data_IF_724036764944
#
_entry.id   IF_724036764944
#
_cell.length_a   1.000
_cell.length_b   1.000
_cell.length_c   1.000
_cell.angle_alpha   90.00
_cell.angle_beta   90.00
_cell.angle_gamma   90.00
#
_symmetry.space_group_name_H-M   'P 1'
#
loop_
_entity.id
_entity.type
_entity.pdbx_description
1 polymer ?
#
# COMPACT_ATOMS: atom_id res chain seq x y z
N UNK A 1 11.57 -15.63 1.84
CA UNK A 1 11.60 -15.07 2.74
C UNK A 1 10.50 -13.47 3.05
N UNK A 2 10.44 -13.24 4.63
CA UNK A 2 9.50 -12.09 4.42
C UNK A 2 10.32 -10.75 5.11
N UNK A 3 10.48 -9.75 4.91
CA UNK A 3 10.93 -8.80 4.78
C UNK A 3 9.74 -7.14 5.12
N UNK A 4 10.07 -6.39 5.84
CA UNK A 4 9.54 -5.32 6.12
C UNK A 4 10.15 -4.06 5.18
N UNK A 5 9.27 -3.78 3.77
CA UNK A 5 9.68 -2.97 3.00
C UNK A 5 9.18 -1.31 3.69
N UNK A 6 10.15 -0.65 4.77
CA UNK A 6 9.76 0.36 5.55
C UNK A 6 10.45 2.02 5.53
N UNK A 7 10.63 2.43 4.23
CA UNK A 7 11.06 3.75 4.17
C UNK A 7 10.46 4.87 4.55
N UNK A 8 11.48 5.64 5.49
CA UNK A 8 11.12 6.99 6.19
C UNK A 8 12.29 8.37 6.74
N UNK A 9 11.44 8.94 7.09
CA UNK A 9 11.75 10.68 7.24
C UNK A 9 11.77 10.88 8.38
N UNK A 10 12.84 11.22 9.04
CA UNK A 10 12.91 11.47 10.77
C UNK A 10 13.37 12.67 10.59
N UNK A 11 13.29 13.85 11.43
CA UNK A 11 13.69 14.76 11.81
C UNK A 11 13.55 14.79 13.29
N UNK A 12 14.96 15.11 13.88
CA UNK A 12 15.19 14.81 15.68
C UNK A 12 14.48 15.99 16.12
N UNK A 13 14.37 15.58 17.34
CA UNK A 13 13.42 16.57 17.84
C UNK A 13 11.79 17.02 17.81
N UNK A 14 11.23 16.72 16.61
CA UNK A 14 10.54 17.13 15.57
C UNK A 14 9.61 16.15 15.22
N UNK A 15 9.35 15.38 14.53
CA UNK A 15 8.52 14.54 13.67
C UNK A 15 9.15 13.36 13.35
N UNK A 16 8.47 12.49 12.39
CA UNK A 16 9.09 11.52 11.38
C UNK A 16 7.41 10.46 10.87
N UNK A 17 7.81 10.34 9.52
CA UNK A 17 6.64 9.36 9.09
C UNK A 17 7.14 8.27 8.70
N UNK A 18 6.43 7.28 8.33
CA UNK A 18 7.21 6.03 7.97
C UNK A 18 6.01 5.27 6.98
N UNK A 19 6.20 5.16 5.98
CA UNK A 19 5.26 4.46 4.73
C UNK A 19 6.10 2.72 4.98
N UNK A 20 5.00 2.14 5.32
CA UNK A 20 5.80 0.40 5.68
C UNK A 20 4.60 -0.78 4.83
N UNK A 21 5.10 -1.53 4.45
CA UNK A 21 4.11 -2.71 4.33
C UNK A 21 5.04 -3.58 3.94
N UNK A 22 4.98 -5.04 4.37
CA UNK A 22 5.27 -6.59 4.52
C UNK A 22 5.34 -6.76 3.28
N UNK A 23 6.44 -7.89 2.80
CA UNK A 23 6.80 -7.93 1.40
C UNK A 23 7.43 -9.60 1.45
N UNK A 24 6.89 -10.35 0.74
CA UNK A 24 7.57 -11.82 0.50
C UNK A 24 8.24 -11.79 -0.71
N UNK A 25 9.24 -12.21 -0.54
CA UNK A 25 10.58 -13.07 -1.64
C UNK A 25 9.79 -13.87 -2.81
N UNK A 26 9.57 -13.54 -3.91
CA UNK A 26 8.83 -14.79 -4.99
C UNK A 26 10.40 -15.61 -4.92
N UNK A 27 9.71 -16.81 -6.07
CA UNK A 27 10.90 -17.53 -6.57
C UNK A 27 11.22 -16.77 -7.86
N UNK A 28 12.57 -16.98 -7.89
CA UNK A 28 13.34 -16.02 -9.18
C UNK A 28 12.45 -16.52 -10.68
N UNK A 29 12.60 -15.06 -11.54
CA UNK A 29 12.16 -15.83 -13.10
C UNK A 29 13.09 -16.39 -13.96
N UNK A 30 13.17 -16.85 -15.22
CA UNK A 30 13.61 -17.46 -15.76
C UNK A 30 15.01 -16.83 -16.20
N UNK A 31 15.19 -15.70 -15.85
CA UNK A 31 16.41 -14.65 -15.98
C UNK A 31 17.26 -14.87 -14.69
N UNK A 32 16.75 -15.35 -13.90
CA UNK A 32 17.32 -15.11 -11.99
C UNK A 32 17.22 -14.47 -11.67
N UNK A 33 15.88 -13.08 -11.82
CA UNK A 33 16.01 -12.17 -11.28
C UNK A 33 15.24 -12.60 -9.96
N UNK A 34 15.13 -11.85 -8.60
CA UNK A 34 13.58 -11.81 -7.75
C UNK A 34 12.97 -10.97 -7.64
N UNK A 35 11.84 -10.98 -7.20
CA UNK A 35 10.26 -10.13 -7.30
C UNK A 35 9.73 -10.17 -6.24
N UNK A 36 9.19 -8.85 -5.79
CA UNK A 36 8.63 -8.68 -4.30
C UNK A 36 6.67 -9.23 -4.20
N UNK A 37 6.17 -9.75 -3.34
CA UNK A 37 5.01 -9.87 -3.30
C UNK A 37 4.40 -8.82 -2.08
N UNK A 38 3.62 -7.35 -2.14
CA UNK A 38 3.48 -6.86 -1.21
C UNK A 38 2.06 -7.79 -0.34
N UNK A 39 2.38 -8.39 0.60
CA UNK A 39 1.43 -8.86 1.49
C UNK A 39 0.36 -8.16 2.47
N UNK A 40 1.04 -6.91 3.03
CA UNK A 40 0.20 -5.99 3.27
C UNK A 40 -1.07 -6.02 2.92
N UNK A 41 -1.91 -5.55 3.44
CA UNK A 41 -3.51 -4.96 2.80
C UNK A 41 -3.90 -4.03 3.73
N UNK A 42 -3.33 -3.00 3.33
CA UNK A 42 -4.47 -1.73 4.40
C UNK A 42 -4.17 -0.24 3.40
N UNK A 43 -5.00 0.44 3.41
CA UNK A 43 -5.01 1.72 2.46
C UNK A 43 -3.98 2.95 3.21
N UNK A 44 -2.64 3.02 2.22
CA UNK A 44 -2.13 4.26 3.11
C UNK A 44 -3.03 5.54 2.81
N UNK A 45 -2.28 5.82 3.58
CA UNK A 45 -3.42 7.30 4.03
C UNK A 45 -3.11 8.55 3.21
N UNK A 46 -3.98 8.50 2.18
CA UNK A 46 -3.64 9.51 0.93
C UNK A 46 -3.44 11.31 1.67
N UNK A 47 -4.36 11.21 2.96
CA UNK A 47 -4.52 12.96 3.30
C UNK A 47 -2.44 13.05 3.76
N UNK A 48 -1.50 12.22 3.90
CA UNK A 48 -0.32 12.64 3.86
C UNK A 48 0.73 12.62 2.74
N UNK A 49 -0.40 12.21 1.48
CA UNK A 49 0.33 12.01 0.32
C UNK A 49 -0.01 13.28 -0.78
N UNK A 50 1.47 13.92 -0.93
CA UNK A 50 1.14 15.26 -2.37
C UNK A 50 0.97 14.54 -3.68
N UNK A 51 0.12 14.44 -4.52
CA UNK A 51 -0.43 13.14 -5.38
C UNK A 51 0.44 14.15 -6.84
N UNK A 52 0.75 15.39 -6.29
CA UNK A 52 1.30 16.08 -7.49
C UNK A 52 3.10 15.98 -7.38
N UNK A 53 3.54 15.40 -6.35
CA UNK A 53 5.24 15.07 -6.48
C UNK A 53 5.27 13.34 -7.34
N UNK A 54 4.37 12.71 -7.12
CA UNK A 54 4.12 11.42 -7.70
C UNK A 54 4.35 11.33 -9.40
N UNK A 55 5.32 10.79 -9.54
CA UNK A 55 5.20 10.02 -10.81
C UNK A 55 4.12 9.23 -11.75
N UNK A 56 3.75 9.22 -12.63
CA UNK A 56 2.53 8.82 -12.95
C UNK A 56 2.64 7.23 -12.85
N UNK A 57 3.88 6.36 -12.45
CA UNK A 57 4.11 5.26 -12.62
C UNK A 57 3.84 5.07 -10.94
N UNK A 58 4.39 6.00 -10.07
CA UNK A 58 4.36 5.22 -8.84
C UNK A 58 2.76 5.75 -8.48
N UNK A 59 2.04 6.78 -8.92
CA UNK A 59 0.47 6.89 -8.97
C UNK A 59 -0.36 5.63 -9.13
N UNK A 60 -0.02 5.42 -10.12
CA UNK A 60 -0.69 4.15 -11.11
C UNK A 60 -0.23 2.64 -10.23
N UNK A 61 1.19 2.62 -9.51
CA UNK A 61 1.30 1.62 -8.78
C UNK A 61 0.29 1.56 -7.14
N UNK A 62 0.21 3.01 -6.66
CA UNK A 62 -0.79 3.34 -5.64
C UNK A 62 -1.98 2.73 -5.69
N UNK A 63 -2.46 3.86 -6.84
CA UNK A 63 -4.07 3.18 -7.05
C UNK A 63 -4.58 1.76 -7.64
N UNK A 64 -3.53 1.03 -7.93
CA UNK A 64 -3.40 -0.54 -8.25
C UNK A 64 -3.59 -1.43 -6.79
N UNK A 65 -2.90 -0.89 -5.81
CA UNK A 65 -2.51 -1.34 -4.78
C UNK A 65 -4.18 -1.25 -4.16
N UNK A 66 -4.07 -0.23 -3.57
CA UNK A 66 -5.64 0.34 -3.20
C UNK A 66 -6.87 -0.47 -3.93
N UNK A 67 -6.71 -0.77 -5.14
CA UNK A 67 -7.72 -1.47 -5.73
C UNK A 67 -7.63 -2.77 -5.48
N UNK A 68 -6.44 -3.58 -5.12
CA UNK A 68 -5.75 -4.85 -4.85
C UNK A 68 -6.86 -4.77 -3.01
N UNK A 69 -6.31 -3.91 -2.48
CA UNK A 69 -6.91 -3.93 -0.91
C UNK A 69 -8.28 -3.99 -1.20
N UNK A 70 -8.99 -3.56 -1.88
CA UNK A 70 -10.12 -3.04 -1.84
C UNK A 70 -10.94 -4.70 -1.68
N UNK A 71 -10.33 -5.08 -3.24
CA UNK A 71 -10.89 -6.19 -3.95
C UNK A 71 -10.71 -7.61 -2.54
N UNK A 72 -9.71 -7.52 -2.03
CA UNK A 72 -9.41 -8.81 -1.26
C UNK A 72 -10.20 -8.59 0.35
N UNK A 73 -10.46 -7.27 0.90
CA UNK A 73 -10.64 -7.33 2.24
C UNK A 73 -12.57 -7.14 1.88
N UNK A 74 -13.11 -6.22 1.05
CA UNK A 74 -14.49 -6.59 0.82
C UNK A 74 -15.28 -7.44 1.10
N UNK A 75 -15.11 -8.64 0.24
CA UNK A 75 -15.52 -9.93 0.95
C UNK A 75 -15.47 -10.34 2.43
N UNK A 76 -14.43 -10.20 3.33
CA UNK A 76 -14.13 -10.28 4.68
C UNK A 76 -14.99 -9.38 5.70
N UNK A 77 -15.48 -8.38 5.12
CA UNK A 77 -16.40 -7.22 5.44
C UNK A 77 -17.56 -7.42 6.05
N UNK A 78 -18.10 -8.28 5.17
CA UNK A 78 -19.35 -8.34 4.63
C UNK A 78 -20.36 -8.26 6.00
N UNK A 79 -21.05 -7.18 5.83
CA UNK A 79 -22.23 -7.01 6.77
C UNK A 79 -21.44 -5.62 7.63
N UNK A 80 -20.75 -5.15 7.55
CA UNK A 80 -19.86 -4.22 8.55
C UNK A 80 -20.43 -2.58 7.24
N UNK A 81 -21.14 -2.41 7.30
CA UNK A 81 -21.79 -0.85 6.54
C UNK A 81 -20.59 0.00 5.94
N UNK A 82 -20.52 0.13 7.67
CA UNK A 82 -19.86 1.58 7.84
C UNK A 82 -18.17 1.56 7.38
N UNK A 83 -18.04 0.26 8.20
CA UNK A 83 -16.40 0.07 7.26
C UNK A 83 -16.29 0.05 6.33
N UNK A 84 -17.02 -1.00 5.25
CA UNK A 84 -16.93 -0.85 4.07
C UNK A 84 -17.03 0.24 3.30
N UNK A 85 -17.82 1.35 3.65
CA UNK A 85 -17.77 2.82 2.84
C UNK A 85 -16.27 3.69 2.92
N UNK A 86 -16.04 3.46 4.49
CA UNK A 86 -14.85 3.64 5.20
C UNK A 86 -13.44 3.05 4.14
N UNK A 87 -13.30 2.22 3.75
CA UNK A 87 -12.69 1.33 2.82
C UNK A 87 -12.51 1.63 1.88
N UNK A 88 -13.87 2.18 1.20
CA UNK A 88 -14.53 2.77 -0.64
C UNK A 88 -13.71 4.10 -0.69
N UNK A 89 -13.43 4.89 0.23
CA UNK A 89 -12.94 5.77 0.42
C UNK A 89 -11.82 5.95 0.66
N UNK A 90 -11.08 4.88 1.20
CA UNK A 90 -9.60 4.91 1.29
C UNK A 90 -9.35 4.22 0.45
N UNK A 91 -9.22 3.57 -0.39
CA UNK A 91 -8.67 3.22 -1.40
C UNK A 91 -9.28 3.72 -3.16
N UNK A 92 -10.43 4.92 -2.86
CA UNK A 92 -10.09 5.54 -4.13
C UNK A 92 -9.19 5.92 -4.88
N UNK A 93 -9.13 6.16 -6.42
CA UNK A 93 -7.65 6.37 -6.70
C UNK A 93 -7.36 8.18 -6.44
N UNK A 94 -6.23 8.40 -6.76
CA UNK A 94 -5.58 9.64 -5.99
C UNK A 94 -6.50 10.60 -7.15
#
# INVERSE_FOLDING_TARGET
MLLSNEPGFYRAGGWGIRTENLIAVNAPDNDGYFSFETITLCPIDKRLIDAGMLLAEERAWLDAYHARVQAELTPELNGEDEVLAWLDAACAPL
#
